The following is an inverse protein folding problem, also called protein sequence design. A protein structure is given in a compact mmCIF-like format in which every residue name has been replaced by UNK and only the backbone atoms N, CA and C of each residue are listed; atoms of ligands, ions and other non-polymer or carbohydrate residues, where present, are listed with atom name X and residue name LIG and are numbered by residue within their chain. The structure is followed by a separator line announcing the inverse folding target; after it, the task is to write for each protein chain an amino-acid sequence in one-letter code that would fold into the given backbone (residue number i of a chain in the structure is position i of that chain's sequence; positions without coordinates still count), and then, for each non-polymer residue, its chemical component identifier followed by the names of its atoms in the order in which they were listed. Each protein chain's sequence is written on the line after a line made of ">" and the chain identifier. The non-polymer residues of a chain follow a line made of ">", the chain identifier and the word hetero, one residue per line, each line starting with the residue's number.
data_IF_953054308404
#
_entry.id   IF_953054308404
#
_cell.length_a   1.000
_cell.length_b   1.000
_cell.length_c   1.000
_cell.angle_alpha   90.00
_cell.angle_beta   90.00
_cell.angle_gamma   90.00
#
_symmetry.space_group_name_H-M   'P 1'
#
loop_
_entity.id
_entity.type
_entity.pdbx_description
1 polymer ?
#
# COMPACT_ATOMS: atom_id res chain seq x y z
N UNK A 1 -1.52 -13.30 -3.14
CA UNK A 1 -1.18 -11.86 -3.95
C UNK A 1 -2.22 -11.35 -4.54
N UNK A 2 -3.75 -11.02 -4.67
CA UNK A 2 -4.66 -11.03 -5.66
C UNK A 2 -4.68 -9.07 -5.77
N UNK A 3 -4.94 -9.35 -7.38
CA UNK A 3 -5.17 -8.07 -8.23
C UNK A 3 -6.59 -8.13 -9.07
N UNK A 4 -7.35 -6.88 -8.97
CA UNK A 4 -8.39 -7.12 -10.10
C UNK A 4 -8.27 -5.27 -10.02
N UNK A 5 -8.59 -5.13 -11.63
CA UNK A 5 -8.80 -5.62 -12.79
C UNK A 5 -7.19 -5.91 -13.09
N UNK A 6 -6.88 -7.00 -14.07
CA UNK A 6 -5.97 -7.75 -14.38
C UNK A 6 -5.43 -9.22 -14.05
N UNK A 7 -4.22 -9.36 -14.62
CA UNK A 7 -4.02 -11.02 -13.93
C UNK A 7 -2.17 -11.10 -13.73
N UNK A 8 -1.80 -11.40 -12.77
CA UNK A 8 -0.24 -11.69 -12.33
C UNK A 8 0.10 -12.79 -13.53
N UNK A 9 0.50 -12.19 -14.28
CA UNK A 9 1.20 -12.95 -15.73
C UNK A 9 2.84 -13.46 -15.51
N UNK A 10 3.64 -12.83 -14.25
CA UNK A 10 4.88 -13.31 -13.89
C UNK A 10 5.00 -13.22 -12.44
N UNK A 11 5.94 -13.99 -11.69
CA UNK A 11 6.51 -13.46 -10.78
C UNK A 11 7.87 -13.94 -10.82
N UNK A 12 9.20 -12.90 -10.62
CA UNK A 12 10.22 -13.18 -10.75
C UNK A 12 11.36 -12.55 -9.18
N UNK A 13 12.06 -12.65 -8.91
CA UNK A 13 13.09 -12.63 -8.31
C UNK A 13 14.80 -11.76 -8.69
N UNK A 14 14.47 -10.75 -8.44
CA UNK A 14 15.59 -9.57 -8.81
C UNK A 14 16.44 -9.22 -7.78
N UNK A 15 17.69 -9.84 -7.50
CA UNK A 15 18.03 -9.93 -5.99
C UNK A 15 17.62 -9.98 -5.11
N UNK A 16 17.49 -9.25 -3.88
CA UNK A 16 16.64 -9.19 -2.87
C UNK A 16 15.06 -9.10 -2.82
N UNK A 17 14.85 -8.26 -4.10
CA UNK A 17 13.31 -8.25 -4.51
C UNK A 17 12.30 -9.19 -5.32
N UNK A 18 11.14 -9.66 -4.75
CA UNK A 18 10.03 -10.05 -6.03
C UNK A 18 9.25 -9.03 -6.45
N UNK A 19 9.85 -9.47 -8.26
CA UNK A 19 8.35 -8.56 -9.12
C UNK A 19 7.69 -9.62 -9.49
N UNK A 20 6.06 -8.91 -9.38
CA UNK A 20 4.86 -8.97 -9.60
C UNK A 20 4.42 -8.50 -10.89
N UNK A 21 4.80 -9.07 -11.78
CA UNK A 21 4.13 -8.47 -13.15
C UNK A 21 2.36 -8.40 -13.95
N UNK A 22 1.70 -7.73 -13.61
CA UNK A 22 0.13 -7.67 -13.83
C UNK A 22 0.31 -7.06 -15.29
N UNK A 23 -0.30 -8.11 -16.08
CA UNK A 23 -1.21 -7.44 -17.18
C UNK A 23 -2.65 -7.09 -17.00
N UNK A 24 -2.74 -5.67 -17.93
CA UNK A 24 -3.83 -5.07 -17.80
C UNK A 24 -4.82 -5.75 -19.03
N UNK A 25 -4.78 -7.09 -19.62
CA UNK A 25 -5.39 -7.78 -20.83
C UNK A 25 -6.25 -7.13 -21.48
N UNK A 26 -6.26 -5.62 -21.30
CA UNK A 26 -7.44 -4.70 -22.53
C UNK A 26 -6.18 -3.61 -22.72
N UNK A 27 -6.40 -3.20 -23.80
CA UNK A 27 -5.79 -2.20 -24.41
C UNK A 27 -6.74 -0.67 -23.51
N UNK A 28 -5.94 0.30 -23.39
CA UNK A 28 -6.22 0.96 -22.64
C UNK A 28 -6.49 2.28 -23.67
N UNK A 29 -7.44 3.36 -23.79
CA UNK A 29 -7.37 4.69 -24.45
C UNK A 29 -7.29 5.76 -24.05
N UNK A 30 -6.63 6.83 -24.15
CA UNK A 30 -6.20 7.98 -23.67
C UNK A 30 -7.00 8.75 -22.85
N UNK A 31 -7.35 8.93 -21.70
CA UNK A 31 -8.02 9.63 -20.59
C UNK A 31 -8.69 8.38 -19.82
N UNK A 32 -8.52 7.32 -20.15
CA UNK A 32 -9.17 5.89 -19.68
C UNK A 32 -9.08 5.82 -18.15
N UNK A 33 -9.95 5.91 -17.26
CA UNK A 33 -9.64 5.77 -15.71
C UNK A 33 -9.87 4.35 -15.40
N UNK A 34 -9.03 3.71 -14.42
CA UNK A 34 -9.17 2.56 -14.01
C UNK A 34 -8.80 2.66 -12.67
N UNK A 35 -9.58 1.95 -11.96
CA UNK A 35 -9.35 1.63 -10.58
C UNK A 35 -8.70 0.08 -10.25
N UNK A 36 -8.10 0.16 -9.53
CA UNK A 36 -7.03 -1.49 -9.62
C UNK A 36 -7.22 -1.30 -7.98
N UNK A 37 -7.76 -2.59 -7.28
CA UNK A 37 -7.20 -3.68 -5.88
C UNK A 37 -6.62 -4.28 -5.82
N UNK A 38 -5.41 -4.33 -5.21
CA UNK A 38 -4.45 -4.96 -5.27
C UNK A 38 -4.01 -5.03 -3.32
N UNK A 39 -4.40 -6.79 -3.44
CA UNK A 39 -4.42 -7.44 -1.72
C UNK A 39 -3.15 -8.23 -1.57
N UNK A 40 -2.08 -8.23 -0.81
CA UNK A 40 -1.15 -9.02 -0.31
C UNK A 40 -1.43 -9.15 0.83
N UNK A 41 -1.35 -10.68 1.23
CA UNK A 41 -1.14 -11.30 2.67
C UNK A 41 0.11 -11.97 2.91
N UNK A 42 0.83 -11.15 4.02
CA UNK A 42 2.42 -11.46 3.83
C UNK A 42 2.04 -12.45 5.05
N UNK A 43 2.69 -13.13 5.45
CA UNK A 43 2.74 -14.50 6.32
C UNK A 43 4.25 -14.41 7.38
N UNK A 44 4.04 -14.74 8.21
CA UNK A 44 5.47 -14.43 9.46
C UNK A 44 6.88 -13.71 8.92
N UNK A 45 6.02 -12.58 8.38
CA UNK A 45 6.85 -11.38 7.75
C UNK A 45 6.36 -10.53 9.43
N UNK A 46 7.21 -8.89 8.68
CA UNK A 46 7.21 -7.92 9.72
C UNK A 46 7.25 -8.00 11.40
N UNK A 47 7.84 -8.88 11.49
CA UNK A 47 8.47 -9.32 12.86
C UNK A 47 9.32 -8.16 13.68
N UNK A 48 9.76 -7.42 12.90
CA UNK A 48 10.36 -6.06 13.93
C UNK A 48 9.44 -5.32 14.78
N UNK A 49 10.23 -4.38 16.06
CA UNK A 49 9.50 -3.80 16.58
C UNK A 49 8.78 -2.47 15.68
N UNK A 50 9.52 -1.79 14.73
CA UNK A 50 9.10 -1.19 13.66
C UNK A 50 9.31 -1.89 12.24
N UNK A 51 8.33 -1.51 11.39
CA UNK A 51 8.05 -1.98 10.62
C UNK A 51 7.19 -0.93 8.97
N UNK A 52 7.18 -1.13 7.78
CA UNK A 52 7.07 -0.54 6.74
C UNK A 52 6.40 -0.94 5.66
N UNK A 53 6.05 -0.57 5.03
CA UNK A 53 5.55 -0.41 3.55
C UNK A 53 5.82 0.67 2.42
N UNK A 54 6.45 0.71 1.27
CA UNK A 54 6.29 1.58 0.86
C UNK A 54 5.56 1.49 -0.94
N UNK A 55 5.20 2.62 -1.06
CA UNK A 55 4.81 2.77 -2.84
C UNK A 55 4.69 3.46 -3.67
N UNK A 56 5.76 3.51 -4.37
CA UNK A 56 6.22 4.63 -5.31
C UNK A 56 5.34 4.81 -6.61
N UNK A 57 5.28 5.87 -7.21
CA UNK A 57 3.89 6.75 -8.14
C UNK A 57 4.97 6.70 -9.25
N UNK A 58 5.05 5.87 -10.52
CA UNK A 58 5.10 6.24 -11.46
C UNK A 58 4.91 6.58 -12.72
N UNK A 59 3.29 6.63 -12.63
CA UNK A 59 2.14 6.93 -13.25
C UNK A 59 1.25 8.37 -12.30
N UNK A 60 0.59 9.24 -13.46
CA UNK A 60 -0.57 10.07 -12.89
C UNK A 60 -1.88 9.29 -12.51
N UNK A 61 -1.84 9.31 -11.15
CA UNK A 61 -2.97 8.46 -10.55
C UNK A 61 -3.65 9.99 -10.08
N UNK A 62 -5.17 9.49 -9.89
CA UNK A 62 -6.42 10.30 -9.34
C UNK A 62 -6.47 10.33 -8.33
N UNK A 63 -6.17 9.18 -7.57
CA UNK A 63 -6.04 8.86 -6.09
C UNK A 63 -5.18 7.61 -5.92
N UNK A 64 -4.87 7.45 -4.63
CA UNK A 64 -4.32 6.06 -4.42
C UNK A 64 -4.74 6.29 -2.54
N UNK A 65 -5.50 5.17 -2.47
CA UNK A 65 -5.89 4.61 -0.71
C UNK A 65 -4.66 3.10 -0.50
N UNK A 66 -3.82 3.33 0.45
CA UNK A 66 -3.27 2.30 1.16
C UNK A 66 -3.62 1.68 2.31
N UNK A 67 -3.83 0.58 2.71
CA UNK A 67 -4.58 -0.22 4.09
C UNK A 67 -3.00 -1.11 4.41
N UNK A 68 -3.31 -1.27 5.42
CA UNK A 68 -2.46 -2.45 6.09
C UNK A 68 -3.50 -2.79 7.49
N UNK A 69 -3.77 -3.91 7.40
CA UNK A 69 -4.35 -5.06 8.21
C UNK A 69 -3.51 -5.81 9.14
N UNK A 70 -3.64 -5.48 10.65
CA UNK A 70 -3.00 -6.09 11.79
C UNK A 70 -3.43 -7.47 12.56
N UNK A 71 -2.53 -7.99 12.63
CA UNK A 71 -3.60 -9.15 13.03
C UNK A 71 -3.74 -9.00 14.64
N UNK A 72 -4.59 -10.02 14.99
CA UNK A 72 -5.54 -9.32 16.37
C UNK A 72 -4.55 -9.37 17.70
N UNK A 73 -3.78 -10.36 17.86
CA UNK A 73 -2.76 -10.24 18.76
C UNK A 73 -1.75 -9.11 18.53
N UNK A 74 -1.36 -8.54 17.62
CA UNK A 74 -0.15 -7.48 17.54
C UNK A 74 -0.68 -6.54 16.47
N UNK A 75 -1.89 -5.70 16.98
CA UNK A 75 -2.39 -4.56 16.78
C UNK A 75 -1.10 -3.18 16.97
N UNK A 76 -1.46 -2.23 16.02
CA UNK A 76 -0.50 -1.14 15.25
C UNK A 76 -0.80 0.06 16.51
N UNK A 77 0.48 0.22 17.67
CA UNK A 77 0.69 1.33 18.44
C UNK A 77 0.64 2.37 17.96
N UNK A 78 1.07 2.44 16.62
CA UNK A 78 1.33 4.25 16.20
C UNK A 78 1.95 4.02 14.71
N UNK A 79 0.97 4.75 13.81
CA UNK A 79 1.46 4.95 12.59
C UNK A 79 2.20 6.26 11.99
N UNK A 80 3.27 6.34 11.11
CA UNK A 80 3.35 7.69 10.33
C UNK A 80 3.12 7.34 9.02
N UNK A 81 3.32 8.50 7.91
CA UNK A 81 3.71 8.68 6.34
C UNK A 81 4.70 9.42 6.51
N UNK A 82 5.60 9.01 5.41
CA UNK A 82 6.59 9.57 4.89
C UNK A 82 6.23 10.00 3.37
N UNK A 83 5.76 11.28 3.13
CA UNK A 83 6.21 11.90 1.69
C UNK A 83 7.59 12.35 1.31
N UNK A 84 8.19 11.31 0.53
CA UNK A 84 9.65 11.69 -0.11
C UNK A 84 10.11 12.55 -0.67
N UNK A 85 9.11 13.23 -1.72
CA UNK A 85 9.56 14.16 -2.28
C UNK A 85 8.80 15.70 -1.75
N UNK A 86 8.38 15.63 -0.44
CA UNK A 86 8.57 16.75 0.33
C UNK A 86 8.95 16.62 1.87
N UNK A 87 9.92 15.92 2.14
CA UNK A 87 10.82 15.76 2.96
C UNK A 87 9.52 15.85 4.00
N UNK A 88 8.68 15.46 3.93
CA UNK A 88 7.41 15.41 5.06
C UNK A 88 7.04 14.06 6.03
N UNK A 89 7.05 14.19 7.12
CA UNK A 89 6.72 12.97 7.74
C UNK A 89 5.41 13.37 8.70
N UNK A 90 4.09 12.71 8.83
CA UNK A 90 3.12 13.11 9.68
C UNK A 90 2.91 12.12 9.71
N UNK A 91 2.02 11.72 11.24
CA UNK A 91 1.52 10.92 12.38
C UNK A 91 0.51 10.73 12.04
N UNK A 92 -0.02 9.96 12.21
CA UNK A 92 -1.50 9.26 11.24
C UNK A 92 -2.53 9.35 12.84
N UNK A 93 -3.15 9.85 13.39
CA UNK A 93 -3.95 9.97 14.32
C UNK A 93 -5.26 9.08 13.87
N UNK A 94 -5.88 8.79 15.26
CA UNK A 94 -6.88 7.75 15.64
C UNK A 94 -8.01 7.57 14.13
N UNK A 95 -7.98 8.79 13.62
CA UNK A 95 -8.90 9.22 12.24
C UNK A 95 -8.88 8.21 11.18
N UNK A 96 -7.27 7.33 11.05
CA UNK A 96 -6.77 6.39 10.01
C UNK A 96 -7.05 5.00 10.62
N UNK A 97 -7.54 4.75 12.04
CA UNK A 97 -7.67 3.63 12.46
C UNK A 97 -9.48 2.96 12.29
N UNK A 98 -9.28 1.76 11.91
CA UNK A 98 -10.77 1.08 12.67
C UNK A 98 -10.67 -0.24 12.85
N UNK A 99 -11.32 -0.61 13.87
CA UNK A 99 -11.64 -2.01 13.94
C UNK A 99 -12.87 -2.72 13.27
N UNK A 100 -11.93 -4.16 12.35
CA UNK A 100 -12.73 -4.45 11.45
C UNK A 100 -14.05 -5.38 12.16
N UNK A 101 -15.11 -6.14 12.04
CA UNK A 101 -15.65 -7.07 12.85
C UNK A 101 -15.04 -8.38 12.81
N UNK A 102 -13.70 -8.73 12.67
CA UNK A 102 -13.04 -9.76 12.99
C UNK A 102 -12.09 -9.19 14.10
N UNK A 103 -12.32 -8.34 14.90
CA UNK A 103 -11.23 -7.72 15.69
C UNK A 103 -9.34 -7.00 14.97
N UNK A 104 -9.41 -7.44 14.29
CA UNK A 104 -8.76 -6.80 13.31
C UNK A 104 -8.68 -5.29 12.97
N UNK A 105 -7.12 -4.82 13.12
CA UNK A 105 -7.16 -3.08 13.13
C UNK A 105 -7.06 -3.04 11.67
N UNK A 106 -7.60 -1.91 11.00
CA UNK A 106 -6.79 -1.54 9.45
C UNK A 106 -6.29 -0.50 9.90
N UNK A 107 -5.49 -0.28 9.41
CA UNK A 107 -5.01 1.39 9.34
C UNK A 107 -4.97 1.82 7.95
N UNK A 108 -5.49 2.95 7.38
CA UNK A 108 -6.31 3.01 6.30
C UNK A 108 -4.85 4.53 5.93
N UNK A 109 -4.59 5.14 5.23
CA UNK A 109 -4.16 6.50 4.39
C UNK A 109 -4.79 6.38 2.91
N UNK A 110 -4.97 7.78 2.56
CA UNK A 110 -5.42 8.21 0.95
C UNK A 110 -5.22 9.97 0.93
N UNK A 111 -4.21 9.64 -0.55
CA UNK A 111 -3.98 11.17 -1.17
C UNK A 111 -4.88 11.10 -2.51
N UNK A 112 -5.32 12.56 -3.08
CA UNK A 112 -5.77 12.51 -4.10
C UNK A 112 -5.37 13.23 -4.64
N UNK A 113 -5.10 12.97 -6.26
CA UNK A 113 -4.12 13.78 -7.32
C UNK A 113 -2.26 13.42 -6.41
N UNK A 114 -2.08 12.16 -6.52
CA UNK A 114 -0.66 12.07 -5.70
C UNK A 114 0.38 12.79 -6.94
N UNK A 115 1.55 12.66 -6.43
CA UNK A 115 2.69 13.04 -7.11
C UNK A 115 3.39 12.18 -8.17
N UNK A 116 3.51 12.71 -9.70
CA UNK A 116 4.37 11.64 -10.20
C UNK A 116 5.71 11.49 -10.00
N UNK A 117 6.14 10.67 -9.52
CA UNK A 117 7.48 10.00 -8.65
C UNK A 117 7.95 9.86 -7.43
N UNK A 118 6.45 10.72 -6.65
CA UNK A 118 6.73 10.39 -5.52
C UNK A 118 6.09 8.99 -4.33
N UNK A 119 7.48 8.58 -3.62
CA UNK A 119 7.51 7.59 -2.59
C UNK A 119 6.79 7.89 -1.05
N UNK A 120 5.44 7.29 -1.10
CA UNK A 120 4.64 6.88 0.46
C UNK A 120 5.14 5.91 0.86
N UNK A 121 5.80 6.64 2.33
CA UNK A 121 5.83 4.80 3.31
C UNK A 121 4.96 5.15 4.32
N UNK A 122 4.17 3.84 4.36
CA UNK A 122 3.40 3.60 6.05
C UNK A 122 4.54 3.23 6.67
N UNK A 123 4.66 3.59 7.48
CA UNK A 123 5.42 3.28 8.67
C UNK A 123 4.91 2.72 9.89
N UNK A 124 4.81 1.94 10.78
CA UNK A 124 4.34 1.41 12.12
C UNK A 124 5.16 0.75 13.16
N UNK A 125 4.61 1.00 13.88
CA UNK A 125 5.45 0.59 15.43
C UNK A 125 3.66 -0.37 16.00
N UNK A 126 4.61 -1.86 16.33
CA UNK A 126 3.80 -2.60 16.85
C UNK A 126 3.76 -2.66 18.63
#
# INVERSE_FOLDING_TARGET
>A
YKISPGKVVDIYREGDRWNILVSLRETKKRNDVQEFHIERTVRNGFTQATEWRQTEIWLNFKRIRMAVVFPVDRPCKRATLVERGKNKTTTLGSDHFEILPDGRQILTWESKNPRRAEIYTLRWEW
#
